data_IF_908041370850
#
_entry.id   IF_908041370850
#
_cell.length_a   1.000
_cell.length_b   1.000
_cell.length_c   1.000
_cell.angle_alpha   90.00
_cell.angle_beta   90.00
_cell.angle_gamma   90.00
#
_symmetry.space_group_name_H-M   'P 1'
#
loop_
_entity.id
_entity.type
_entity.pdbx_description
1 polymer ?
#
# COMPACT_ATOMS: atom_id res chain seq x y z
N UNK A 1 12.07 6.50 -6.94
CA UNK A 1 10.65 7.33 -7.38
C UNK A 1 9.73 5.82 -7.40
N UNK A 2 8.39 5.65 -6.84
CA UNK A 2 7.58 4.78 -6.76
C UNK A 2 6.75 4.50 -8.36
N UNK A 3 7.25 3.54 -8.82
CA UNK A 3 6.55 3.19 -10.23
C UNK A 3 5.45 2.06 -10.27
N UNK A 4 5.11 1.80 -9.44
CA UNK A 4 4.27 0.53 -9.23
C UNK A 4 2.70 0.74 -9.34
N UNK A 5 2.14 1.97 -9.35
CA UNK A 5 0.84 2.27 -9.60
C UNK A 5 0.21 3.02 -10.95
N UNK A 6 -0.56 2.14 -11.81
CA UNK A 6 -1.18 2.00 -13.03
C UNK A 6 -2.11 3.67 -13.08
N UNK A 7 -3.12 3.59 -11.56
CA UNK A 7 -3.53 4.41 -11.19
C UNK A 7 -3.08 6.08 -10.01
N UNK A 8 -4.01 6.76 -10.31
CA UNK A 8 -3.30 8.31 -9.03
C UNK A 8 -3.87 7.52 -8.00
N UNK A 9 -2.54 7.44 -6.86
CA UNK A 9 -2.62 7.25 -5.53
C UNK A 9 -4.10 8.25 -4.85
N UNK A 10 -4.68 7.54 -3.91
CA UNK A 10 -5.51 8.13 -3.50
C UNK A 10 -5.70 8.27 -2.14
N UNK A 11 -4.73 7.01 -1.27
CA UNK A 11 -3.89 7.40 0.00
C UNK A 11 -2.71 6.32 -0.04
N UNK A 12 -1.56 7.25 1.03
CA UNK A 12 -0.66 6.95 1.33
C UNK A 12 0.42 7.56 2.33
N UNK A 13 0.87 6.37 2.81
CA UNK A 13 1.71 6.74 4.27
C UNK A 13 2.33 5.77 4.46
N UNK A 14 3.53 6.32 5.18
CA UNK A 14 5.08 5.94 6.12
C UNK A 14 4.31 4.20 6.93
N UNK A 15 5.60 3.86 7.10
CA UNK A 15 5.92 2.70 8.16
C UNK A 15 6.20 3.43 9.27
N UNK A 16 6.13 3.18 10.77
CA UNK A 16 6.48 3.70 11.90
C UNK A 16 7.70 4.19 11.73
N UNK A 17 8.72 3.72 11.42
CA UNK A 17 10.22 3.41 10.71
C UNK A 17 10.63 4.54 9.73
N UNK A 18 9.47 4.73 8.83
CA UNK A 18 9.73 5.84 7.68
C UNK A 18 10.49 5.01 6.30
N UNK A 19 10.77 3.21 6.96
CA UNK A 19 11.86 2.49 5.92
C UNK A 19 10.75 2.19 4.84
N UNK A 20 9.71 2.17 4.77
CA UNK A 20 8.39 1.51 4.07
C UNK A 20 7.41 2.83 4.02
N UNK A 21 7.17 2.58 2.44
CA UNK A 21 5.61 3.62 1.88
C UNK A 21 4.45 2.61 1.56
N UNK A 22 3.59 2.52 1.52
CA UNK A 22 2.17 2.50 1.33
C UNK A 22 1.13 3.05 0.42
N UNK A 23 0.75 2.88 -0.53
CA UNK A 23 0.33 3.26 -1.94
C UNK A 23 -0.65 2.95 -2.06
N UNK A 24 -2.21 3.17 -1.98
CA UNK A 24 -3.64 2.68 -2.53
C UNK A 24 -4.21 3.51 -3.64
N UNK A 25 -5.21 2.78 -4.60
CA UNK A 25 -6.28 3.95 -5.11
C UNK A 25 -6.98 3.32 -5.73
N UNK A 26 -7.33 2.61 -6.85
CA UNK A 26 -7.81 1.97 -7.99
C UNK A 26 -7.15 1.20 -8.66
N UNK A 27 -5.94 0.87 -8.21
CA UNK A 27 -5.17 -0.72 -8.34
C UNK A 27 -5.72 -1.36 -7.68
N UNK A 28 -5.59 -2.74 -8.36
CA UNK A 28 -6.33 -4.13 -7.71
C UNK A 28 -5.51 -4.31 -6.68
N UNK A 29 -4.18 -3.80 -5.88
CA UNK A 29 -3.43 -3.62 -4.78
C UNK A 29 -2.98 -2.79 -4.50
N UNK A 30 -2.09 -2.46 -3.14
CA UNK A 30 -2.00 -2.01 -2.46
C UNK A 30 -0.38 -1.96 -2.52
N UNK A 31 0.44 -0.93 -2.86
CA UNK A 31 1.70 -1.40 -3.13
C UNK A 31 2.65 -1.02 -2.06
N UNK A 32 3.48 -1.82 -1.47
CA UNK A 32 4.31 -1.62 -0.52
C UNK A 32 5.53 -1.37 -0.83
N UNK A 33 6.62 -0.16 -0.86
CA UNK A 33 7.82 -0.10 -1.43
C UNK A 33 8.85 0.43 -0.35
N UNK A 34 9.66 0.05 -0.53
CA UNK A 34 10.78 0.71 0.38
C UNK A 34 11.63 2.32 0.10
N UNK A 35 11.28 3.20 1.02
CA UNK A 35 11.66 4.27 1.10
C UNK A 35 13.01 4.92 0.95
N UNK A 36 14.15 4.23 0.48
CA UNK A 36 15.53 3.71 0.91
C UNK A 36 15.56 2.87 -0.05
N UNK A 37 15.14 2.46 -1.28
CA UNK A 37 15.59 1.69 -2.25
C UNK A 37 17.18 1.84 -2.47
N UNK A 38 18.05 0.83 -2.11
CA UNK A 38 19.81 0.93 -3.01
C UNK A 38 19.50 0.20 -3.98
N UNK A 39 19.96 1.29 -4.81
CA UNK A 39 19.96 1.32 -6.29
C UNK A 39 21.14 0.21 -6.51
N UNK A 40 20.32 -0.88 -6.50
CA UNK A 40 21.32 -2.03 -6.27
C UNK A 40 21.26 -2.04 -8.45
N UNK A 41 22.57 -2.55 -8.77
CA UNK A 41 23.40 -2.48 -9.56
C UNK A 41 22.32 -3.21 -10.86
N UNK A 42 21.48 -3.54 -10.60
CA UNK A 42 20.61 -4.66 -11.34
C UNK A 42 18.82 -4.54 -11.64
N UNK A 43 18.85 -3.33 -11.16
CA UNK A 43 17.69 -2.45 -11.54
C UNK A 43 16.12 -2.89 -10.72
N UNK A 44 16.33 -3.94 -9.29
CA UNK A 44 15.44 -4.73 -8.75
C UNK A 44 14.81 -3.36 -8.27
N UNK A 45 13.64 -3.35 -8.28
CA UNK A 45 12.54 -2.22 -8.03
C UNK A 45 12.60 -1.95 -6.74
N UNK A 46 11.79 -0.78 -6.34
CA UNK A 46 11.78 -0.44 -4.78
C UNK A 46 10.60 -1.37 -3.95
N UNK A 47 9.50 -2.08 -5.30
CA UNK A 47 8.50 -3.00 -4.45
C UNK A 47 9.04 -3.94 -3.34
N UNK A 48 8.58 -4.42 -1.91
CA UNK A 48 8.57 -4.98 -1.16
C UNK A 48 7.48 -6.08 -1.47
N UNK A 49 6.08 -5.79 -1.24
CA UNK A 49 5.04 -6.75 -1.60
C UNK A 49 3.71 -6.10 -2.26
N UNK A 50 3.28 -6.35 -2.41
CA UNK A 50 1.53 -6.11 -3.00
C UNK A 50 0.73 -6.66 -2.31
N UNK A 51 -0.43 -5.95 -1.78
CA UNK A 51 -1.62 -6.51 -1.07
C UNK A 51 -2.88 -6.23 -1.77
N UNK A 52 -3.03 -8.09 -2.40
CA UNK A 52 -4.28 -8.11 -3.52
C UNK A 52 -4.96 -7.54 -2.70
N UNK A 53 -6.23 -6.92 -3.67
CA UNK A 53 -7.59 -6.62 -3.08
C UNK A 53 -8.62 -7.13 -4.42
N UNK A 54 -10.10 -7.60 -3.78
CA UNK A 54 -11.10 -7.80 -4.50
C UNK A 54 -10.96 -7.18 -5.44
N UNK A 55 -11.88 -7.39 -6.56
CA UNK A 55 -12.06 -7.03 -7.85
C UNK A 55 -13.41 -5.84 -7.63
N UNK A 56 -12.44 -4.81 -8.54
CA UNK A 56 -12.97 -3.22 -7.86
C UNK A 56 -13.29 -2.41 -6.77
N UNK A 57 -12.52 -2.99 -5.73
CA UNK A 57 -11.82 -2.57 -4.48
C UNK A 57 -11.28 -0.92 -5.08
N UNK A 58 -11.65 0.37 -4.38
CA UNK A 58 -10.88 1.29 -4.40
C UNK A 58 -10.44 1.82 -2.86
N UNK A 59 -9.56 2.07 -2.53
CA UNK A 59 -8.55 2.25 -1.63
C UNK A 59 -8.31 3.71 -0.84
N UNK A 60 -9.57 3.43 -0.16
CA UNK A 60 -9.92 5.48 0.28
C UNK A 60 -8.77 5.74 1.75
N UNK A 61 -8.28 4.94 2.33
CA UNK A 61 -7.71 5.35 3.52
C UNK A 61 -6.46 4.14 3.66
N UNK A 62 -5.57 4.69 4.57
CA UNK A 62 -4.38 3.99 4.82
C UNK A 62 -3.78 4.09 6.33
N UNK A 63 -3.94 3.23 7.37
CA UNK A 63 -3.12 3.59 8.43
C UNK A 63 -1.87 2.67 9.01
N UNK A 64 -0.63 3.23 9.36
CA UNK A 64 0.12 2.23 9.69
C UNK A 64 0.37 1.84 11.31
N UNK A 65 0.10 0.68 11.78
CA UNK A 65 0.57 0.62 13.55
C UNK A 65 1.91 1.28 13.76
N UNK A 66 1.59 2.15 15.08
CA UNK A 66 2.55 3.13 15.62
C UNK A 66 3.93 2.46 15.75
N UNK A 67 4.22 1.47 15.90
CA UNK A 67 5.39 0.61 16.05
C UNK A 67 5.34 -0.97 15.57
N UNK A 68 4.76 -1.28 14.68
CA UNK A 68 4.88 -2.77 14.11
C UNK A 68 4.51 -2.45 12.46
N UNK A 69 5.10 -3.36 11.62
CA UNK A 69 4.59 -3.08 10.16
C UNK A 69 3.38 -4.21 10.09
N UNK A 70 2.44 -3.12 10.61
CA UNK A 70 0.97 -3.77 10.13
C UNK A 70 0.06 -2.51 9.63
N UNK A 71 -0.94 -2.78 8.34
CA UNK A 71 -1.20 -1.71 7.91
C UNK A 71 -2.81 -1.69 8.16
N UNK A 72 -3.03 -1.01 8.81
CA UNK A 72 -4.68 -0.70 8.26
C UNK A 72 -5.48 -0.55 7.33
N UNK A 73 -6.04 -0.67 6.39
CA UNK A 73 -6.96 -0.16 5.18
C UNK A 73 -8.67 -0.34 5.37
N UNK A 74 -8.85 0.52 4.25
CA UNK A 74 -10.23 0.67 4.18
C UNK A 74 -10.65 1.67 2.73
N UNK A 75 -11.73 0.57 2.25
CA UNK A 75 -12.03 1.13 1.21
C UNK A 75 -13.49 0.77 0.31
N UNK A 76 -13.81 0.31 -1.15
CA UNK A 76 -15.17 0.55 -1.60
C UNK A 76 -15.15 -0.68 -2.56
N UNK A 77 -14.94 -1.94 -1.30
CA UNK A 77 -14.95 -3.16 -1.90
C UNK A 77 -16.41 -4.03 -1.94
N UNK A 78 -16.86 -3.27 -0.90
CA UNK A 78 -18.68 -4.11 -1.09
C UNK A 78 -19.56 -2.61 -1.10
N UNK A 79 -20.38 -2.81 -2.26
CA UNK A 79 -21.53 -2.16 -2.21
C UNK A 79 -22.34 -2.32 -0.80
N UNK A 80 -22.40 -1.10 -0.21
CA UNK A 80 -23.38 -1.22 1.35
C UNK A 80 -23.08 -1.28 2.61
N UNK A 81 -21.32 -1.88 2.62
CA UNK A 81 -20.75 -2.56 3.69
C UNK A 81 -19.50 -1.82 3.40
N UNK A 82 -19.18 -0.93 4.60
CA UNK A 82 -17.65 -0.26 5.50
C UNK A 82 -17.20 -0.99 6.03
N UNK A 83 -15.92 -1.65 4.65
CA UNK A 83 -15.64 -2.73 5.86
C UNK A 83 -13.89 -2.23 6.09
N UNK A 84 -13.23 -2.29 7.38
CA UNK A 84 -11.70 -1.90 7.90
C UNK A 84 -11.11 -3.63 7.87
N UNK A 85 -9.78 -3.31 6.58
CA UNK A 85 -9.51 -4.51 6.95
C UNK A 85 -7.52 -4.57 7.57
N UNK A 86 -7.27 -5.46 7.87
CA UNK A 86 -5.65 -5.29 8.68
C UNK A 86 -4.57 -6.39 7.96
N UNK A 87 -3.34 -5.82 7.48
CA UNK A 87 -2.26 -6.79 6.84
C UNK A 87 -1.60 -6.74 7.62
N UNK A 88 -0.92 -7.63 7.91
CA UNK A 88 0.32 -7.78 8.95
C UNK A 88 1.75 -8.10 7.89
N UNK A 89 2.61 -7.47 7.61
CA UNK A 89 4.01 -7.58 6.55
C UNK A 89 4.54 -9.22 7.55
#
# INVERSE_FOLDING_TARGET
>A
MITSLAFPARAIGFSFDGELLAAGGEDPFISINATCPSVGRDGEGDTVHKVMLGQGSMINTLAWHPSKYVLAYAGDEQKEVGTVRVFNL
#
